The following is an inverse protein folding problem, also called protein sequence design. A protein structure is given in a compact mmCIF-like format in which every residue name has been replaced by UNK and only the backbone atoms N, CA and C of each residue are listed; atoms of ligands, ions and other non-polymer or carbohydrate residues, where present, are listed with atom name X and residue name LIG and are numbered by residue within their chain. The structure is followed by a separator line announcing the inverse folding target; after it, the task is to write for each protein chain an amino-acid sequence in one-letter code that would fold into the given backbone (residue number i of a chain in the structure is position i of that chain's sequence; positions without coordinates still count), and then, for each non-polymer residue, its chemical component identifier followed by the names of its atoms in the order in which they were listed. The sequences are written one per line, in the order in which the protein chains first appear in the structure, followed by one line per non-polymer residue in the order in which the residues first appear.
data_IF_501893037932
#
_entry.id   IF_501893037932
#
_cell.length_a   1.000
_cell.length_b   1.000
_cell.length_c   1.000
_cell.angle_alpha   90.00
_cell.angle_beta   90.00
_cell.angle_gamma   90.00
#
_symmetry.space_group_name_H-M   'P 1'
#
loop_
_entity.id
_entity.type
_entity.pdbx_description
1 polymer ?
#
# COMPACT_ATOMS: atom_id res chain seq x y z
N UNK A 1 -33.07 11.83 43.59
CA UNK A 1 -32.97 12.14 42.14
C UNK A 1 -34.41 12.75 41.62
N UNK A 2 -34.12 14.18 41.59
CA UNK A 2 -35.68 15.09 41.15
C UNK A 2 -34.98 15.07 39.51
N UNK A 3 -36.96 14.12 39.22
CA UNK A 3 -37.05 14.02 37.98
C UNK A 3 -37.51 15.10 37.29
N UNK A 4 -36.72 15.40 36.01
CA UNK A 4 -37.46 16.66 35.40
C UNK A 4 -39.00 16.77 35.19
N UNK A 5 -38.97 18.47 35.70
CA UNK A 5 -40.48 18.58 35.72
C UNK A 5 -40.97 18.72 34.82
N UNK A 6 -41.95 17.54 34.15
CA UNK A 6 -42.75 17.81 32.99
C UNK A 6 -43.55 18.73 32.17
N UNK A 7 -43.11 19.62 31.11
CA UNK A 7 -43.68 20.46 30.89
C UNK A 7 -45.14 20.26 30.37
N UNK A 8 -45.78 21.22 31.15
CA UNK A 8 -47.34 21.52 31.01
C UNK A 8 -47.97 21.98 29.72
N UNK A 9 -47.41 22.54 28.55
CA UNK A 9 -48.00 23.48 27.42
C UNK A 9 -47.43 22.79 26.43
N UNK A 10 -48.27 22.81 25.52
CA UNK A 10 -48.44 21.70 24.40
C UNK A 10 -47.06 22.01 23.47
N UNK A 11 -46.81 23.28 23.27
CA UNK A 11 -45.33 23.58 22.67
C UNK A 11 -44.44 23.25 23.68
N UNK A 12 -44.10 23.09 24.91
CA UNK A 12 -43.14 22.72 25.76
C UNK A 12 -43.23 21.51 25.66
N UNK A 13 -43.90 20.17 24.96
CA UNK A 13 -43.56 18.96 24.59
C UNK A 13 -43.38 19.11 23.35
N UNK A 14 -43.17 19.55 22.52
CA UNK A 14 -43.11 19.26 20.98
C UNK A 14 -42.01 20.02 20.94
N UNK A 15 -41.46 20.99 21.42
CA UNK A 15 -39.84 21.66 21.47
C UNK A 15 -38.78 20.99 22.57
N UNK A 16 -39.39 20.99 23.27
CA UNK A 16 -38.04 20.01 24.03
C UNK A 16 -37.86 18.78 23.64
N UNK A 17 -37.80 17.84 23.30
CA UNK A 17 -37.23 16.77 22.71
C UNK A 17 -36.73 17.06 21.45
N UNK A 18 -37.26 17.99 20.54
CA UNK A 18 -36.50 18.54 19.43
C UNK A 18 -34.90 19.05 19.61
N UNK A 19 -34.90 19.98 20.69
CA UNK A 19 -33.79 20.88 21.11
C UNK A 19 -32.85 20.00 22.17
N UNK A 20 -33.38 19.28 22.61
CA UNK A 20 -32.73 18.16 23.31
C UNK A 20 -31.91 17.33 22.43
N UNK A 21 -32.32 16.42 21.55
CA UNK A 21 -31.89 15.64 19.75
C UNK A 21 -31.02 17.00 19.05
N UNK A 22 -30.96 17.56 18.96
CA UNK A 22 -30.13 19.10 18.20
C UNK A 22 -29.16 19.52 19.26
N UNK A 23 -28.66 19.91 20.48
CA UNK A 23 -28.04 19.83 21.59
C UNK A 23 -27.09 18.91 21.48
N UNK A 24 -27.43 17.58 21.48
CA UNK A 24 -26.86 15.87 21.72
C UNK A 24 -26.38 15.93 20.54
N UNK A 25 -26.66 15.87 19.33
CA UNK A 25 -25.83 16.23 17.84
C UNK A 25 -24.69 17.02 17.80
N UNK A 26 -24.81 18.07 18.40
CA UNK A 26 -24.46 19.10 18.13
C UNK A 26 -22.92 18.56 18.96
N UNK A 27 -23.41 18.57 20.61
CA UNK A 27 -22.16 17.68 21.53
C UNK A 27 -21.49 16.95 20.85
N UNK A 28 -22.26 15.83 20.02
CA UNK A 28 -21.38 14.43 19.70
C UNK A 28 -20.77 14.56 18.12
N UNK A 29 -21.06 15.59 17.73
CA UNK A 29 -20.38 16.48 16.21
C UNK A 29 -19.28 16.76 16.86
N UNK A 30 -19.47 17.39 17.94
CA UNK A 30 -18.18 18.42 18.38
C UNK A 30 -16.69 17.63 19.35
N UNK A 31 -17.39 16.39 20.00
CA UNK A 31 -16.66 15.49 20.88
C UNK A 31 -16.00 14.95 19.49
N UNK A 32 -16.74 14.13 18.04
CA UNK A 32 -15.82 13.53 17.32
C UNK A 32 -15.22 14.30 16.33
N UNK A 33 -15.53 15.55 15.97
CA UNK A 33 -14.60 16.25 15.69
C UNK A 33 -13.11 16.97 16.28
N UNK A 34 -13.29 16.88 17.39
CA UNK A 34 -12.05 16.60 18.67
C UNK A 34 -11.12 16.17 18.54
N UNK A 35 -11.71 14.64 18.78
CA UNK A 35 -10.81 13.25 18.35
C UNK A 35 -10.00 13.07 16.95
N UNK A 36 -11.13 13.28 16.26
CA UNK A 36 -10.52 13.50 14.77
C UNK A 36 -9.33 14.85 14.39
N UNK A 37 -9.77 15.63 15.41
CA UNK A 37 -8.43 17.07 14.90
C UNK A 37 -7.17 16.65 15.89
N UNK A 38 -7.43 15.91 16.66
CA UNK A 38 -6.46 15.37 17.59
C UNK A 38 -5.47 14.52 17.12
N UNK A 39 -5.65 13.07 16.65
CA UNK A 39 -5.63 12.49 15.75
C UNK A 39 -4.79 12.59 14.34
N UNK A 40 -5.45 13.48 13.77
CA UNK A 40 -4.59 14.02 12.35
C UNK A 40 -3.65 15.47 12.64
N UNK A 41 -3.76 15.73 14.08
CA UNK A 41 -1.79 16.63 14.11
C UNK A 41 -0.61 15.27 14.14
N UNK A 42 -0.77 14.07 14.06
CA UNK A 42 0.51 13.51 13.14
C UNK A 42 0.05 12.37 11.76
N UNK A 43 -0.39 12.86 11.01
CA UNK A 43 -0.60 12.40 9.78
C UNK A 43 0.15 11.40 8.85
N UNK A 44 1.38 11.92 9.42
CA UNK A 44 2.47 11.08 9.19
C UNK A 44 2.84 9.48 9.84
N UNK A 45 2.41 9.49 10.97
CA UNK A 45 2.44 8.20 11.73
C UNK A 45 1.32 7.35 11.51
N UNK A 46 0.39 7.89 11.17
CA UNK A 46 -1.07 7.44 10.90
C UNK A 46 -1.18 6.90 9.53
N UNK A 47 -0.63 7.50 8.33
CA UNK A 47 -0.26 7.18 6.93
C UNK A 47 0.30 5.78 6.99
N UNK A 48 1.70 5.43 7.36
CA UNK A 48 2.88 4.36 8.01
C UNK A 48 1.94 3.21 8.81
N UNK A 49 0.96 3.60 9.44
CA UNK A 49 0.19 1.83 9.97
C UNK A 49 -0.97 1.44 9.15
N UNK A 50 -1.55 2.73 7.96
CA UNK A 50 -2.32 1.80 7.16
C UNK A 50 -2.03 1.81 5.71
N UNK A 51 -1.16 2.09 5.27
CA UNK A 51 -0.23 1.94 4.24
C UNK A 51 1.28 1.53 4.02
N UNK A 52 1.45 0.42 4.82
CA UNK A 52 2.59 0.10 4.84
C UNK A 52 3.31 0.12 3.70
N UNK A 53 4.62 1.66 3.75
CA UNK A 53 5.38 1.83 2.76
C UNK A 53 6.63 0.79 2.55
N UNK A 54 6.57 0.03 3.17
CA UNK A 54 7.35 -1.10 3.07
C UNK A 54 6.95 -2.55 3.15
N UNK A 55 7.17 -3.51 1.79
CA UNK A 55 6.85 -4.79 1.81
C UNK A 55 7.96 -5.65 1.98
N UNK A 56 8.18 -6.94 3.27
CA UNK A 56 9.23 -7.24 3.40
C UNK A 56 8.46 -8.93 2.29
N UNK A 57 9.84 -8.95 2.26
CA UNK A 57 9.32 -10.80 0.98
C UNK A 57 10.07 -11.86 1.60
N UNK A 58 11.04 -11.32 2.82
CA UNK A 58 11.15 -12.96 3.15
C UNK A 58 13.12 -12.77 3.42
N UNK A 59 13.31 -14.17 4.61
CA UNK A 59 14.64 -14.19 4.00
C UNK A 59 15.34 -14.47 3.12
N UNK A 60 16.67 -13.56 2.84
CA UNK A 60 17.72 -13.31 1.97
C UNK A 60 18.13 -14.18 1.53
N UNK A 61 18.87 -15.50 1.73
CA UNK A 61 19.14 -16.24 1.37
C UNK A 61 18.03 -17.22 0.50
N UNK A 62 16.99 -17.59 1.31
CA UNK A 62 15.92 -18.17 1.09
C UNK A 62 14.94 -17.90 -0.05
N UNK A 63 15.10 -16.28 0.03
CA UNK A 63 14.70 -15.77 -1.41
C UNK A 63 15.72 -15.10 -2.84
N UNK A 64 16.80 -15.32 -2.68
CA UNK A 64 18.10 -15.86 -3.37
C UNK A 64 18.08 -16.92 -4.05
N UNK A 65 17.43 -18.35 -3.36
CA UNK A 65 17.75 -19.58 -3.75
C UNK A 65 16.31 -19.75 -4.36
N UNK A 66 14.95 -19.51 -4.04
CA UNK A 66 13.97 -19.21 -5.07
C UNK A 66 14.55 -18.49 -6.27
N UNK A 67 14.79 -17.10 -6.15
CA UNK A 67 15.15 -16.65 -7.86
C UNK A 67 16.08 -17.60 -8.76
N UNK A 68 16.90 -18.24 -8.14
CA UNK A 68 17.96 -18.84 -8.58
C UNK A 68 16.96 -20.00 -9.38
N UNK A 69 16.52 -20.94 -8.76
CA UNK A 69 15.70 -21.65 -9.31
C UNK A 69 14.08 -21.64 -10.32
N UNK A 70 13.50 -20.59 -9.73
CA UNK A 70 11.97 -20.31 -9.90
C UNK A 70 12.30 -19.27 -10.93
N UNK A 71 13.14 -18.36 -11.09
CA UNK A 71 13.45 -16.91 -11.54
C UNK A 71 12.83 -15.90 -10.83
N UNK A 72 12.23 -14.59 -11.03
CA UNK A 72 12.24 -13.42 -10.30
C UNK A 72 10.99 -13.50 -9.86
N UNK A 73 10.34 -12.88 -8.45
CA UNK A 73 9.81 -12.66 -8.03
C UNK A 73 8.79 -11.45 -8.47
N UNK A 74 7.23 -11.95 -8.87
CA UNK A 74 6.52 -11.08 -9.55
C UNK A 74 5.49 -10.75 -8.27
N UNK A 75 5.42 -9.29 -7.81
CA UNK A 75 4.25 -9.05 -6.97
C UNK A 75 3.16 -7.63 -7.40
N UNK A 76 1.96 -8.53 -7.70
CA UNK A 76 1.04 -7.59 -8.24
C UNK A 76 0.31 -7.00 -7.31
N UNK A 77 0.37 -5.53 -7.86
CA UNK A 77 -0.21 -4.34 -6.90
C UNK A 77 0.34 -3.93 -6.16
N UNK A 78 1.66 -3.40 -6.07
CA UNK A 78 2.31 -3.06 -4.81
C UNK A 78 2.66 -1.58 -5.24
N UNK A 79 2.35 -1.08 -6.01
CA UNK A 79 2.75 0.99 -6.31
C UNK A 79 1.74 1.45 -6.39
N UNK A 80 1.36 2.34 -5.95
CA UNK A 80 0.35 3.22 -6.79
C UNK A 80 -1.14 3.16 -6.11
N UNK A 81 -1.57 4.61 -5.65
CA UNK A 81 -3.14 4.72 -4.99
C UNK A 81 -4.09 3.68 -5.06
N UNK A 82 -3.94 3.23 -6.46
CA UNK A 82 -5.01 1.84 -6.79
C UNK A 82 -4.55 0.49 -7.18
N UNK A 83 -3.43 0.05 -6.41
CA UNK A 83 -2.03 -0.68 -6.56
C UNK A 83 -2.22 -0.91 -8.55
N UNK A 84 -2.27 -0.44 -8.89
CA UNK A 84 -2.13 -0.61 -10.16
C UNK A 84 -0.36 -0.90 -10.51
N UNK A 85 0.32 -1.04 -10.57
CA UNK A 85 1.82 -1.37 -10.75
C UNK A 85 1.82 -2.51 -9.66
N UNK A 86 2.23 -3.38 -10.33
CA UNK A 86 3.08 -4.74 -10.34
C UNK A 86 4.67 -4.40 -10.25
N UNK A 87 5.46 -5.44 -9.23
CA UNK A 87 6.77 -5.42 -9.31
C UNK A 87 7.05 -6.83 -9.64
N UNK A 88 8.83 -6.79 -10.00
CA UNK A 88 9.21 -7.49 -10.13
C UNK A 88 10.76 -7.47 -9.07
N UNK A 89 10.90 -8.26 -8.70
CA UNK A 89 12.07 -8.46 -7.72
C UNK A 89 13.07 -9.50 -8.41
N UNK A 90 14.22 -9.01 -8.82
CA UNK A 90 15.21 -9.80 -9.15
C UNK A 90 16.43 -10.10 -8.51
N UNK A 91 17.56 -11.36 -8.51
CA UNK A 91 18.73 -11.54 -7.82
C UNK A 91 19.91 -11.92 -8.82
N UNK A 92 21.26 -11.26 -8.70
CA UNK A 92 21.73 -11.76 -9.78
C UNK A 92 23.22 -12.67 -8.83
N UNK A 93 24.21 -12.92 -9.38
CA UNK A 93 25.63 -13.19 -9.05
C UNK A 93 25.16 -14.26 -7.46
N UNK A 94 26.64 -14.68 -7.44
CA UNK A 94 26.57 -15.36 -6.52
C UNK A 94 26.71 -15.20 -4.72
N UNK A 95 26.83 -13.77 -4.61
CA UNK A 95 26.72 -13.16 -3.36
C UNK A 95 25.14 -12.60 -3.21
N UNK A 96 24.69 -13.17 -2.31
CA UNK A 96 23.47 -12.78 -1.77
C UNK A 96 22.84 -12.10 -0.75
N UNK A 97 24.53 -11.16 -0.37
CA UNK A 97 23.61 -9.75 -0.11
C UNK A 97 24.15 -8.50 -1.03
N UNK A 98 24.05 -8.88 -2.45
CA UNK A 98 24.25 -7.93 -3.79
C UNK A 98 23.49 -8.74 -4.80
N UNK A 99 23.28 -7.64 -5.79
CA UNK A 99 22.62 -8.05 -7.18
C UNK A 99 20.92 -8.55 -7.10
N UNK A 100 20.48 -7.52 -5.87
CA UNK A 100 18.95 -7.29 -5.97
C UNK A 100 19.10 -6.14 -6.59
N UNK A 101 17.73 -6.23 -7.82
CA UNK A 101 17.17 -5.17 -8.73
C UNK A 101 15.48 -5.46 -8.87
N UNK A 102 15.33 -4.26 -8.22
CA UNK A 102 13.43 -4.16 -8.50
C UNK A 102 13.36 -3.48 -9.97
N UNK A 103 12.19 -4.08 -11.33
CA UNK A 103 11.56 -3.37 -12.03
C UNK A 103 10.24 -3.43 -11.99
N UNK A 104 9.46 -2.92 -13.13
CA UNK A 104 8.31 -2.47 -12.80
C UNK A 104 7.49 -4.24 -13.37
N UNK A 105 6.48 -4.12 -13.70
CA UNK A 105 6.22 -5.79 -14.70
C UNK A 105 5.81 -5.33 -15.70
N UNK A 106 6.14 -3.99 -16.15
CA UNK A 106 5.68 -3.76 -17.83
C UNK A 106 7.05 -3.58 -18.20
N UNK A 107 6.76 -3.77 -20.29
CA UNK A 107 8.34 -3.66 -20.76
C UNK A 107 8.45 -2.19 -20.29
N UNK A 108 9.89 -2.18 -21.19
CA UNK A 108 10.41 -0.32 -21.03
C UNK A 108 10.06 0.81 -22.12
N UNK A 109 10.17 -0.09 -23.16
CA UNK A 109 9.43 0.45 -24.40
C UNK A 109 8.05 0.33 -24.57
N UNK A 110 6.86 0.06 -23.90
CA UNK A 110 5.44 0.36 -23.70
C UNK A 110 5.38 0.82 -22.87
N UNK A 111 3.72 1.28 -22.72
CA UNK A 111 2.66 1.77 -21.29
C UNK A 111 2.61 0.74 -20.05
N UNK A 112 2.86 1.35 -19.32
CA UNK A 112 2.10 0.56 -17.89
C UNK A 112 1.19 -0.47 -18.31
N UNK A 113 0.07 -0.15 -19.05
CA UNK A 113 -0.87 -0.91 -19.31
C UNK A 113 -0.47 -2.23 -19.97
N UNK A 114 0.89 -2.60 -20.40
CA UNK A 114 1.17 -3.86 -20.97
C UNK A 114 1.66 -4.74 -20.03
N UNK A 115 0.77 -5.27 -19.48
CA UNK A 115 1.40 -6.19 -18.27
C UNK A 115 2.57 -7.04 -18.86
N UNK A 116 3.72 -7.75 -18.32
CA UNK A 116 4.01 -9.23 -18.64
C UNK A 116 3.56 -10.20 -17.80
N UNK A 117 3.72 -11.46 -18.35
CA UNK A 117 4.07 -12.71 -17.43
C UNK A 117 4.97 -13.02 -17.27
N UNK A 118 5.44 -13.70 -16.53
CA UNK A 118 6.89 -15.01 -15.98
C UNK A 118 6.79 -16.00 -17.10
N UNK A 119 7.85 -16.03 -17.68
CA UNK A 119 7.98 -17.47 -18.24
C UNK A 119 8.57 -17.99 -17.11
N UNK A 120 7.55 -19.64 -16.50
CA UNK A 120 8.25 -20.19 -15.13
C UNK A 120 9.76 -20.32 -15.05
N UNK A 121 10.51 -20.64 -14.13
CA UNK A 121 11.64 -21.17 -14.12
C UNK A 121 12.64 -20.24 -14.88
N UNK A 122 12.58 -18.93 -15.75
CA UNK A 122 13.17 -18.44 -16.31
C UNK A 122 13.46 -16.78 -15.86
N UNK A 123 14.57 -15.61 -16.15
CA UNK A 123 14.18 -14.27 -15.79
C UNK A 123 13.76 -13.91 -17.06
N UNK A 124 13.11 -14.75 -17.94
CA UNK A 124 12.07 -14.27 -19.04
C UNK A 124 10.78 -13.66 -18.73
N UNK A 125 10.19 -12.63 -19.72
CA UNK A 125 8.61 -13.03 -19.60
C UNK A 125 7.78 -12.38 -20.60
N UNK A 126 6.70 -12.86 -20.82
CA UNK A 126 5.99 -12.67 -22.15
C UNK A 126 5.56 -11.22 -21.86
N UNK A 127 5.21 -10.33 -22.85
CA UNK A 127 5.06 -9.29 -22.95
C UNK A 127 3.06 -9.37 -23.50
N UNK A 128 2.31 -8.10 -23.49
CA UNK A 128 0.89 -8.14 -23.89
C UNK A 128 1.13 -8.04 -25.52
N UNK A 129 2.12 -8.18 -26.41
CA UNK A 129 2.16 -8.71 -27.53
C UNK A 129 2.78 -9.93 -28.19
N UNK A 130 2.99 -10.25 -26.79
CA UNK A 130 3.45 -12.19 -27.34
C UNK A 130 4.76 -12.01 -27.34
N UNK A 131 5.64 -11.08 -27.14
CA UNK A 131 7.00 -11.15 -27.18
C UNK A 131 7.71 -11.47 -25.63
N UNK A 132 8.93 -12.84 -26.10
CA UNK A 132 9.77 -13.06 -24.87
C UNK A 132 10.49 -11.73 -25.28
N UNK A 133 10.82 -11.66 -23.55
CA UNK A 133 12.12 -10.30 -23.58
C UNK A 133 12.84 -10.44 -22.02
N UNK A 134 13.69 -10.18 -22.07
CA UNK A 134 14.36 -10.71 -20.37
C UNK A 134 14.02 -9.43 -19.22
N UNK A 135 13.99 -9.76 -18.09
CA UNK A 135 14.30 -8.87 -17.17
C UNK A 135 14.58 -7.37 -17.19
N UNK A 136 16.11 -7.38 -17.54
CA UNK A 136 16.55 -6.50 -17.92
C UNK A 136 15.93 -5.05 -18.95
N UNK A 137 15.30 -5.65 -19.50
CA UNK A 137 14.14 -5.29 -20.63
C UNK A 137 12.76 -4.71 -19.67
N UNK A 138 12.61 -4.66 -18.67
CA UNK A 138 11.95 -4.31 -17.93
C UNK A 138 11.98 -2.99 -17.60
N UNK A 139 10.56 -2.25 -17.48
CA UNK A 139 10.93 -0.75 -16.80
C UNK A 139 11.96 -0.68 -15.73
N UNK A 140 12.64 0.34 -15.57
CA UNK A 140 12.81 0.93 -14.25
C UNK A 140 12.04 1.13 -12.99
N UNK A 141 12.48 0.77 -11.74
CA UNK A 141 11.51 1.42 -10.84
C UNK A 141 11.66 2.59 -10.95
N UNK A 142 10.07 3.63 -9.91
CA UNK A 142 10.25 4.60 -9.56
C UNK A 142 11.28 5.11 -9.18
N UNK A 143 12.22 6.50 -8.49
CA UNK A 143 13.20 6.99 -7.99
C UNK A 143 12.76 6.93 -6.71
N UNK A 144 12.93 5.82 -5.95
CA UNK A 144 13.27 5.73 -4.26
C UNK A 144 12.89 4.35 -4.29
N UNK A 145 12.27 3.50 -5.43
CA UNK A 145 11.62 2.48 -4.64
C UNK A 145 12.77 1.17 -4.89
N UNK A 146 13.33 0.90 -4.02
CA UNK A 146 14.62 -0.43 -3.81
C UNK A 146 14.21 -1.01 -2.68
N UNK A 147 15.32 -2.74 -2.84
CA UNK A 147 15.51 -3.24 -2.32
C UNK A 147 16.37 -3.03 -0.86
N UNK A 148 15.92 -3.24 0.14
CA UNK A 148 16.87 -2.95 1.56
C UNK A 148 17.40 -4.63 1.76
N UNK A 149 18.34 -4.88 1.81
CA UNK A 149 18.89 -6.31 1.90
C UNK A 149 19.57 -6.18 3.41
N UNK A 150 19.69 -7.12 4.12
CA UNK A 150 19.54 -7.61 5.44
C UNK A 150 19.24 -9.09 5.23
N UNK A 151 19.41 -9.79 7.03
CA UNK A 151 18.97 -10.93 6.61
C UNK A 151 17.48 -11.52 6.36
N UNK A 152 16.61 -9.91 5.88
CA UNK A 152 15.43 -10.30 5.48
C UNK A 152 15.70 -9.39 4.44
N UNK A 153 15.20 -9.51 2.90
CA UNK A 153 14.75 -8.66 1.63
C UNK A 153 13.46 -7.95 2.14
N UNK A 154 13.64 -6.42 1.88
CA UNK A 154 12.54 -5.33 1.88
C UNK A 154 12.40 -5.08 0.85
N UNK A 155 11.40 -4.15 0.53
CA UNK A 155 11.15 -3.54 -0.75
C UNK A 155 10.85 -2.11 0.23
N UNK A 156 11.46 -0.99 -0.06
CA UNK A 156 11.04 0.07 -0.02
C UNK A 156 10.34 0.61 -0.82
N UNK A 157 8.70 1.02 -0.50
CA UNK A 157 7.58 1.50 -1.46
C UNK A 157 7.72 3.06 -1.62
N UNK A 158 8.24 3.42 -0.80
CA UNK A 158 7.79 4.99 -0.12
C UNK A 158 7.90 6.12 -1.12
N UNK A 159 8.63 5.64 -2.23
CA UNK A 159 8.93 6.70 -3.62
C UNK A 159 7.55 6.67 -4.30
N UNK A 160 7.04 5.26 -4.24
CA UNK A 160 5.86 4.58 -5.32
C UNK A 160 4.58 4.80 -5.08
N UNK A 161 4.69 5.71 -3.84
CA UNK A 161 3.26 6.31 -3.54
C UNK A 161 2.36 7.88 -4.04
#
# INVERSE_FOLDING_TARGET
MRWPRRPTSALGRAVLPVAGGLAFFALLGLATWGIAALLSRNPDQVNERLARTTFEVGNTQRMAEVIAEEGPLMFQGLIGDEADNSVVLDHTGEVVSQGWVVYYAHPADRPDTCKVTQVVGTRQFTDCEGRVIDVEQLAAPPLGVRPLVGDTVILDLRAGQ
#
